data_IF_818555340377
#
_entry.id   IF_818555340377
#
_cell.length_a   1.000
_cell.length_b   1.000
_cell.length_c   1.000
_cell.angle_alpha   90.00
_cell.angle_beta   90.00
_cell.angle_gamma   90.00
#
_symmetry.space_group_name_H-M   'P 1'
#
loop_
_entity.id
_entity.type
_entity.pdbx_description
1 polymer ?
#
# COMPACT_ATOMS: atom_id res chain seq x y z
N UNK A 1 5.85 42.31 11.62
CA UNK A 1 6.56 42.12 13.09
C UNK A 1 5.13 41.78 13.81
N UNK A 2 5.20 40.45 13.97
CA UNK A 2 4.12 39.52 14.88
C UNK A 2 3.80 40.20 16.16
N UNK A 3 3.01 40.12 16.82
CA UNK A 3 2.69 41.01 18.33
C UNK A 3 3.36 39.08 19.39
N UNK A 4 4.10 39.96 20.33
CA UNK A 4 4.08 38.45 21.18
C UNK A 4 3.08 37.90 21.58
N UNK A 5 1.78 38.40 21.64
CA UNK A 5 0.41 38.13 21.93
C UNK A 5 -0.39 37.17 20.94
N UNK A 6 0.16 37.14 20.28
CA UNK A 6 -0.11 36.22 18.68
C UNK A 6 0.64 34.79 18.91
N UNK A 7 2.10 34.96 19.28
CA UNK A 7 2.90 34.06 19.31
C UNK A 7 2.74 33.30 20.31
N UNK A 8 1.87 33.69 21.14
CA UNK A 8 1.37 33.10 23.03
C UNK A 8 0.57 31.97 22.67
N UNK A 9 -0.59 32.69 22.08
CA UNK A 9 -1.82 31.87 21.54
C UNK A 9 -1.62 31.06 20.84
N UNK A 10 -0.59 30.97 19.86
CA UNK A 10 -0.38 30.12 18.69
C UNK A 10 0.08 29.00 19.49
N UNK A 11 1.50 29.49 20.04
CA UNK A 11 1.90 28.52 21.11
C UNK A 11 0.95 27.45 21.85
N UNK A 12 0.02 28.38 22.68
CA UNK A 12 -1.02 27.87 23.73
C UNK A 12 -1.66 26.56 22.62
N UNK A 13 -2.67 27.06 21.77
CA UNK A 13 -2.96 26.39 20.11
C UNK A 13 -2.18 25.23 19.88
N UNK A 14 -0.81 25.13 19.63
CA UNK A 14 -0.20 24.12 19.56
C UNK A 14 0.33 23.18 20.53
N UNK A 15 0.38 23.32 21.45
CA UNK A 15 0.27 22.74 23.23
C UNK A 15 -1.24 22.35 23.41
N UNK A 16 -2.32 22.73 23.00
CA UNK A 16 -3.30 21.69 23.39
C UNK A 16 -3.96 20.31 22.22
N UNK A 17 -3.30 21.37 20.82
CA UNK A 17 -3.20 19.76 19.81
C UNK A 17 -1.45 18.88 19.95
N UNK A 18 -0.80 19.48 20.60
CA UNK A 18 0.10 18.20 21.33
C UNK A 18 -0.49 17.29 21.96
N UNK A 19 -1.22 18.06 23.60
CA UNK A 19 -1.65 17.18 24.45
C UNK A 19 -2.80 16.00 23.87
N UNK A 20 -3.62 16.17 22.53
CA UNK A 20 -4.04 15.31 21.79
C UNK A 20 -3.02 14.50 20.88
N UNK A 21 -2.03 15.17 20.56
CA UNK A 21 -1.04 14.31 19.71
C UNK A 21 -0.91 12.69 20.85
N UNK A 22 -0.46 13.30 22.16
CA UNK A 22 0.21 12.66 23.76
C UNK A 22 -1.03 11.51 23.17
N UNK A 23 -2.15 11.95 23.93
CA UNK A 23 -3.26 11.01 23.70
C UNK A 23 -3.66 10.21 22.37
N UNK A 24 -3.00 10.49 21.38
CA UNK A 24 -2.93 9.72 20.37
C UNK A 24 -1.74 8.71 20.17
N UNK A 25 -1.09 8.77 21.39
CA UNK A 25 -0.24 7.52 21.51
C UNK A 25 1.49 8.44 20.69
N UNK A 26 1.18 9.39 20.35
CA UNK A 26 2.89 9.89 19.82
C UNK A 26 3.64 10.19 20.50
N UNK A 27 4.88 9.82 19.61
CA UNK A 27 6.32 10.44 21.43
C UNK A 27 6.56 11.37 21.13
N UNK A 28 7.35 11.92 22.73
CA UNK A 28 7.52 13.26 22.89
C UNK A 28 8.49 13.83 21.69
N UNK A 29 8.88 13.11 21.35
CA UNK A 29 10.23 13.64 20.22
C UNK A 29 9.32 14.01 18.50
N UNK A 30 8.13 13.09 18.37
CA UNK A 30 7.60 13.41 17.52
C UNK A 30 6.40 14.38 17.83
N UNK A 31 6.19 14.62 18.61
CA UNK A 31 5.23 15.96 19.13
C UNK A 31 5.84 16.93 19.24
N UNK A 32 7.19 17.09 19.98
CA UNK A 32 8.31 18.40 19.54
C UNK A 32 8.37 18.81 17.73
N UNK A 33 9.15 17.80 17.50
CA UNK A 33 8.82 18.15 15.70
C UNK A 33 7.76 18.37 15.50
N UNK A 34 6.37 18.38 15.71
CA UNK A 34 5.28 19.04 14.81
C UNK A 34 5.32 20.05 16.23
N UNK A 35 5.72 20.27 16.91
CA UNK A 35 5.63 22.26 17.45
C UNK A 35 6.49 22.65 16.81
N UNK A 36 7.63 22.29 16.45
CA UNK A 36 8.32 23.20 15.42
C UNK A 36 7.91 23.43 13.90
N UNK A 37 7.49 21.77 13.25
CA UNK A 37 6.97 22.31 12.25
C UNK A 37 5.63 23.65 11.90
N UNK A 38 4.98 23.56 13.28
CA UNK A 38 3.65 24.20 13.14
C UNK A 38 4.24 25.56 13.60
N UNK A 39 5.16 25.94 14.30
CA UNK A 39 5.81 27.24 14.30
C UNK A 39 6.50 27.82 13.36
N UNK A 40 7.27 27.28 12.61
CA UNK A 40 7.90 27.48 11.34
C UNK A 40 6.74 27.59 10.02
N UNK A 41 5.26 27.02 10.34
CA UNK A 41 4.55 27.26 9.12
C UNK A 41 4.05 28.19 9.59
N UNK A 42 3.45 28.88 11.34
CA UNK A 42 2.67 30.06 10.85
C UNK A 42 3.67 31.08 11.05
N UNK A 43 5.14 31.32 11.17
CA UNK A 43 5.93 32.05 11.80
C UNK A 43 7.77 31.88 10.69
N UNK A 44 7.10 32.17 9.28
CA UNK A 44 8.58 31.85 8.64
C UNK A 44 10.15 32.51 9.04
N UNK A 45 9.68 33.29 9.87
CA UNK A 45 11.27 34.30 10.27
C UNK A 45 11.57 33.08 11.01
N UNK A 46 10.80 32.24 12.47
CA UNK A 46 10.97 31.39 13.28
C UNK A 46 12.06 30.31 12.58
N UNK A 47 12.05 29.92 11.35
CA UNK A 47 12.13 28.65 10.59
C UNK A 47 13.83 27.79 10.53
N UNK A 48 14.34 28.82 10.47
CA UNK A 48 15.91 28.82 10.66
C UNK A 48 15.96 28.13 12.52
N UNK A 49 15.63 29.02 13.38
CA UNK A 49 15.88 28.52 14.95
C UNK A 49 15.04 27.09 14.75
N UNK A 50 13.59 26.61 14.22
CA UNK A 50 12.89 25.51 13.99
C UNK A 50 13.65 24.16 14.06
N UNK A 51 14.54 24.66 12.30
CA UNK A 51 15.88 23.42 11.73
C UNK A 51 16.62 23.09 12.89
N UNK A 52 17.29 24.48 13.54
CA UNK A 52 18.37 24.21 14.42
C UNK A 52 17.82 23.39 15.73
N UNK A 53 16.89 23.54 16.18
CA UNK A 53 15.80 22.74 17.36
C UNK A 53 15.31 21.39 17.22
N UNK A 54 14.94 21.03 15.46
CA UNK A 54 14.90 19.87 15.02
C UNK A 54 16.14 19.32 15.39
N UNK A 55 17.60 19.70 14.86
CA UNK A 55 18.69 19.08 14.60
C UNK A 55 19.17 18.76 15.92
N UNK A 56 19.13 19.51 16.92
CA UNK A 56 19.48 19.08 18.54
C UNK A 56 18.48 17.69 18.99
N UNK A 57 17.24 17.82 18.70
CA UNK A 57 16.33 16.81 18.74
C UNK A 57 16.68 15.57 18.18
N UNK A 58 16.61 15.57 17.66
CA UNK A 58 17.66 14.22 15.94
C UNK A 58 18.74 13.87 16.88
N UNK A 59 19.93 14.87 17.20
CA UNK A 59 21.02 14.18 18.00
C UNK A 59 20.83 13.99 19.32
N UNK A 60 20.27 14.02 20.09
CA UNK A 60 19.96 13.93 21.37
C UNK A 60 18.88 12.50 21.71
N UNK A 61 17.95 12.13 20.48
CA UNK A 61 17.42 10.96 19.88
C UNK A 61 18.13 10.27 18.86
N UNK A 62 18.60 9.68 18.60
CA UNK A 62 19.16 8.87 17.04
C UNK A 62 17.96 8.21 16.56
N UNK A 63 17.66 8.43 15.80
CA UNK A 63 16.43 7.63 14.64
C UNK A 63 17.13 5.99 15.40
N UNK A 64 16.13 5.49 16.27
CA UNK A 64 16.00 4.36 16.56
C UNK A 64 15.23 3.06 15.89
N UNK A 65 16.54 2.96 14.94
CA UNK A 65 16.09 1.83 13.64
C UNK A 65 15.01 2.76 12.48
N UNK A 66 15.08 2.63 11.22
CA UNK A 66 13.85 2.70 9.89
C UNK A 66 12.78 2.14 10.86
N UNK A 67 11.84 1.92 11.74
CA UNK A 67 11.09 0.92 11.78
C UNK A 67 10.42 0.52 10.67
N UNK A 68 9.69 -1.09 10.58
CA UNK A 68 9.47 -1.73 8.97
C UNK A 68 8.14 -1.20 9.49
N UNK A 69 6.88 -1.57 8.42
CA UNK A 69 5.29 -1.51 8.07
C UNK A 69 5.42 -3.15 8.19
N UNK A 70 4.49 -3.09 8.58
CA UNK A 70 3.66 -4.96 8.47
C UNK A 70 3.61 -5.33 7.16
N UNK A 71 3.81 -4.57 5.47
CA UNK A 71 4.00 -4.87 4.58
C UNK A 71 5.75 -5.48 4.41
N UNK A 72 6.34 -4.64 5.30
CA UNK A 72 7.92 -5.47 4.92
C UNK A 72 7.98 -6.39 6.02
N UNK A 73 7.62 -6.35 7.35
CA UNK A 73 7.38 -7.56 8.27
C UNK A 73 6.91 -8.91 7.68
N UNK A 74 6.40 -8.55 6.19
CA UNK A 74 5.42 -9.58 5.88
C UNK A 74 6.34 -10.22 4.87
N UNK A 75 7.22 -9.66 4.11
CA UNK A 75 8.31 -10.00 3.54
C UNK A 75 9.43 -10.81 4.23
N UNK A 76 9.64 -10.03 5.37
CA UNK A 76 10.77 -11.04 5.80
C UNK A 76 10.34 -12.49 6.44
N UNK A 77 9.21 -12.15 7.18
CA UNK A 77 8.76 -13.79 7.51
C UNK A 77 8.45 -14.55 6.20
N UNK A 78 7.68 -14.10 5.23
CA UNK A 78 8.08 -14.93 3.72
C UNK A 78 9.21 -15.90 3.74
N UNK A 79 10.38 -14.97 3.18
CA UNK A 79 11.48 -15.17 3.29
C UNK A 79 12.06 -16.09 4.33
N UNK A 80 11.83 -15.99 5.44
CA UNK A 80 12.33 -16.75 6.46
C UNK A 80 11.35 -17.88 7.06
N UNK A 81 10.43 -18.19 6.47
CA UNK A 81 9.53 -19.51 7.02
C UNK A 81 9.45 -20.30 5.87
N UNK A 82 9.65 -19.43 4.55
CA UNK A 82 9.54 -20.28 3.09
C UNK A 82 8.08 -20.17 2.58
N UNK A 83 6.96 -19.46 3.55
CA UNK A 83 5.65 -19.56 3.69
C UNK A 83 5.15 -18.18 2.87
N UNK A 84 4.12 -17.91 2.46
CA UNK A 84 3.56 -16.84 1.88
C UNK A 84 2.98 -15.73 2.88
N UNK A 85 3.57 -14.73 3.94
CA UNK A 85 2.90 -14.42 4.69
C UNK A 85 2.16 -13.13 4.24
N UNK A 86 1.00 -12.90 4.59
CA UNK A 86 0.27 -12.14 3.85
C UNK A 86 0.13 -10.65 5.36
N UNK A 87 0.08 -9.10 5.09
CA UNK A 87 0.15 -8.42 6.04
C UNK A 87 -0.99 -8.20 6.92
N UNK A 88 -1.87 -8.73 6.27
CA UNK A 88 -3.04 -8.91 7.65
C UNK A 88 -2.98 -10.02 8.20
N UNK A 89 -2.08 -11.01 8.24
CA UNK A 89 -2.19 -12.36 8.81
C UNK A 89 -0.95 -11.89 9.94
N UNK A 90 -0.19 -10.56 9.61
CA UNK A 90 0.95 -9.99 10.58
C UNK A 90 0.15 -9.37 11.74
N UNK A 91 -0.67 -8.54 11.26
CA UNK A 91 -2.02 -7.44 12.21
C UNK A 91 -2.41 -8.50 12.93
N UNK A 92 -3.15 -9.55 12.62
CA UNK A 92 -3.79 -10.23 13.27
C UNK A 92 -2.91 -11.06 14.48
N UNK A 93 -1.62 -11.43 13.56
CA UNK A 93 -0.37 -12.15 15.08
C UNK A 93 -0.04 -10.74 15.79
N UNK A 94 0.31 -9.75 15.86
CA UNK A 94 0.05 -8.50 16.41
C UNK A 94 -1.31 -8.15 17.72
N UNK A 95 -1.90 -8.29 16.95
CA UNK A 95 -3.31 -8.47 17.51
C UNK A 95 -3.54 -9.53 18.71
N UNK A 96 -3.28 -10.81 18.55
CA UNK A 96 -3.41 -11.96 19.47
C UNK A 96 -2.14 -12.03 20.56
N UNK A 97 -1.13 -11.36 19.74
CA UNK A 97 0.25 -11.62 20.91
C UNK A 97 -0.34 -10.00 21.89
N UNK A 98 -1.01 -9.37 21.34
CA UNK A 98 -1.42 -8.36 22.32
C UNK A 98 -0.04 -7.34 22.34
N UNK A 99 0.29 -6.24 21.21
CA UNK A 99 1.15 -5.71 20.47
C UNK A 99 0.78 -4.62 20.14
N UNK A 100 -0.62 -4.90 19.40
CA UNK A 100 -1.37 -3.99 18.82
C UNK A 100 -3.11 -4.11 18.43
N UNK A 101 -3.54 -2.61 18.62
CA UNK A 101 -5.00 -2.68 18.54
C UNK A 101 -5.53 -2.16 17.51
N UNK A 102 -6.54 -2.19 17.57
CA UNK A 102 -7.38 -1.61 16.17
C UNK A 102 -8.49 -0.71 16.56
N UNK A 103 -8.32 0.50 16.36
CA UNK A 103 -9.30 1.65 16.67
C UNK A 103 -10.33 1.84 15.52
N UNK A 104 -11.45 0.81 16.16
CA UNK A 104 -12.54 0.87 15.28
C UNK A 104 -13.06 2.16 14.39
N UNK A 105 -13.10 3.31 15.65
CA UNK A 105 -13.72 4.06 14.88
C UNK A 105 -12.97 4.86 14.16
N UNK A 106 -11.76 5.29 14.42
CA UNK A 106 -10.73 5.63 13.21
C UNK A 106 -10.17 4.96 12.13
N UNK A 107 -10.49 3.60 12.29
CA UNK A 107 -10.10 2.31 11.73
C UNK A 107 -8.30 2.37 11.52
N UNK A 108 -7.74 3.21 12.57
CA UNK A 108 -6.20 3.40 12.47
C UNK A 108 -5.92 2.28 13.91
N UNK A 109 -4.60 1.57 13.74
CA UNK A 109 -3.78 0.74 14.75
C UNK A 109 -3.10 1.60 15.07
N UNK A 110 -2.59 1.34 16.64
CA UNK A 110 -2.62 2.00 17.75
C UNK A 110 -1.21 0.80 18.69
N UNK A 111 -0.08 0.95 19.19
CA UNK A 111 0.38 -0.13 19.72
C UNK A 111 0.00 -0.03 21.15
N UNK A 112 -0.01 -0.43 21.87
CA UNK A 112 -0.46 -1.47 23.28
C UNK A 112 0.57 -0.84 24.16
N UNK A 113 0.70 -0.95 25.33
CA UNK A 113 1.95 -0.68 26.06
C UNK A 113 3.02 -2.22 25.98
N UNK A 114 2.51 -3.24 25.67
CA UNK A 114 3.53 -4.20 25.68
C UNK A 114 4.50 -3.74 23.89
N UNK A 115 3.30 -3.65 23.17
CA UNK A 115 3.65 -2.74 21.46
C UNK A 115 4.49 -1.86 21.45
N UNK A 116 5.14 -1.14 22.35
CA UNK A 116 5.76 0.33 22.27
C UNK A 116 7.27 -0.10 22.79
N UNK A 117 7.58 -1.47 23.04
CA UNK A 117 8.86 -2.04 23.42
C UNK A 117 9.49 -2.33 22.02
N UNK A 118 8.71 -3.03 20.84
CA UNK A 118 8.89 -3.14 20.10
C UNK A 118 8.30 -2.40 18.80
N UNK A 119 7.94 -1.56 18.94
CA UNK A 119 7.21 -0.48 17.50
C UNK A 119 6.97 1.19 18.14
N UNK A 120 7.15 1.79 17.30
CA UNK A 120 7.09 3.08 17.16
C UNK A 120 5.58 3.37 16.34
N UNK A 121 5.08 4.54 16.95
CA UNK A 121 4.17 5.42 16.15
C UNK A 121 4.39 6.41 15.90
N UNK A 122 4.30 6.91 14.58
CA UNK A 122 5.35 7.79 14.11
C UNK A 122 3.99 8.44 12.78
N UNK A 123 3.67 9.89 12.88
CA UNK A 123 2.89 10.61 12.05
C UNK A 123 3.31 10.08 10.69
N UNK A 124 2.31 9.83 9.62
CA UNK A 124 2.81 9.23 8.42
C UNK A 124 2.37 10.75 7.44
N UNK A 125 2.45 11.11 6.97
CA UNK A 125 2.34 12.19 5.97
C UNK A 125 2.61 11.86 4.42
N UNK A 126 1.83 11.76 3.85
CA UNK A 126 1.63 11.81 2.31
C UNK A 126 2.19 12.85 1.30
N UNK A 127 3.18 12.61 0.58
CA UNK A 127 3.94 13.80 -0.06
C UNK A 127 3.05 14.20 -1.56
N UNK A 128 2.28 12.81 -1.59
CA UNK A 128 1.16 13.08 -3.27
C UNK A 128 0.01 13.32 -2.87
N UNK A 129 -0.70 13.29 -1.21
CA UNK A 129 -2.17 13.39 -0.98
C UNK A 129 -1.92 14.34 0.82
N UNK A 130 -2.82 15.06 0.49
CA UNK A 130 -2.72 15.75 2.05
C UNK A 130 -3.35 14.91 3.16
N UNK A 131 -3.34 13.74 2.88
CA UNK A 131 -3.34 12.74 3.89
C UNK A 131 -2.35 12.66 5.22
N UNK A 132 -2.57 13.00 6.39
CA UNK A 132 -1.85 12.76 7.46
C UNK A 132 -2.16 11.45 8.16
N UNK A 133 -1.84 10.85 9.08
CA UNK A 133 -2.06 9.58 9.74
C UNK A 133 -1.84 9.11 10.52
N UNK A 134 -1.93 8.48 11.68
CA UNK A 134 -0.75 7.36 12.65
C UNK A 134 -0.22 6.36 12.16
N UNK A 135 0.96 5.82 11.61
CA UNK A 135 1.15 4.84 11.16
C UNK A 135 2.28 4.00 12.04
N UNK A 136 1.82 3.52 12.57
CA UNK A 136 2.73 1.96 13.50
C UNK A 136 3.80 1.22 12.63
N UNK A 137 4.68 1.65 13.07
CA UNK A 137 5.83 1.10 12.29
C UNK A 137 7.03 -0.43 13.35
N UNK A 138 7.17 -0.76 13.19
CA UNK A 138 7.70 -2.40 14.04
C UNK A 138 9.46 -2.48 13.93
N UNK A 139 10.11 -2.53 14.98
CA UNK A 139 11.48 -2.72 15.23
C UNK A 139 11.79 -4.37 14.90
N UNK A 140 13.13 -4.36 14.66
CA UNK A 140 14.10 -5.54 14.25
C UNK A 140 13.42 -6.98 15.25
N UNK A 141 13.24 -5.96 16.79
CA UNK A 141 12.98 -7.36 17.83
C UNK A 141 11.84 -7.83 17.96
N UNK A 142 10.74 -7.71 16.88
CA UNK A 142 9.76 -8.41 16.50
C UNK A 142 9.47 -9.47 15.74
N UNK A 143 10.02 -9.74 15.18
CA UNK A 143 10.67 -10.64 13.85
C UNK A 143 10.66 -12.17 14.78
N UNK A 144 11.11 -12.11 15.93
CA UNK A 144 11.60 -13.25 16.26
C UNK A 144 10.75 -13.79 17.02
N UNK A 145 9.83 -12.83 17.56
CA UNK A 145 8.75 -13.47 18.38
C UNK A 145 7.52 -13.72 17.45
N UNK A 146 6.98 -12.76 16.23
CA UNK A 146 6.40 -13.17 15.07
C UNK A 146 6.85 -14.65 14.49
N UNK A 147 8.15 -15.01 14.12
CA UNK A 147 8.82 -16.51 13.57
C UNK A 147 8.01 -17.63 14.43
N UNK A 148 8.36 -17.30 15.69
CA UNK A 148 8.09 -18.30 17.07
C UNK A 148 6.48 -18.69 16.69
N UNK A 149 5.64 -17.80 16.84
CA UNK A 149 3.84 -17.90 16.35
C UNK A 149 3.47 -18.23 15.31
N UNK A 150 4.24 -18.00 14.08
CA UNK A 150 4.18 -18.70 13.13
C UNK A 150 4.64 -20.03 13.00
N UNK A 151 5.52 -20.41 13.32
CA UNK A 151 6.04 -21.93 13.20
C UNK A 151 5.28 -22.63 14.63
N UNK A 152 4.60 -22.19 15.81
CA UNK A 152 3.59 -22.66 16.99
C UNK A 152 2.42 -23.09 16.06
N UNK A 153 1.96 -21.78 15.34
CA UNK A 153 0.90 -22.04 14.50
C UNK A 153 0.67 -23.39 13.84
N UNK A 154 2.33 -23.27 12.77
CA UNK A 154 2.21 -24.25 11.67
C UNK A 154 2.57 -26.20 12.65
N UNK A 155 2.71 -25.93 13.89
CA UNK A 155 2.99 -27.71 14.38
C UNK A 155 1.60 -28.36 14.80
N UNK A 156 1.31 -27.48 15.40
CA UNK A 156 -0.53 -28.13 15.69
C UNK A 156 -1.21 -28.29 14.75
N UNK A 157 -1.16 -28.16 13.53
CA UNK A 157 -1.70 -28.02 11.96
C UNK A 157 -1.58 -29.89 11.96
N UNK A 158 -0.46 -30.59 12.21
CA UNK A 158 0.00 -31.54 11.59
C UNK A 158 -0.69 -32.71 12.41
N UNK A 159 -0.60 -32.54 13.74
CA UNK A 159 -1.56 -33.41 15.03
C UNK A 159 -2.80 -33.95 14.70
N UNK A 160 -3.52 -33.83 13.66
CA UNK A 160 -5.07 -34.82 13.70
C UNK A 160 -4.97 -35.45 12.36
N UNK A 161 -4.71 -36.66 12.93
CA UNK A 161 -4.95 -37.85 11.50
C UNK A 161 -5.65 -39.14 12.61
N UNK A 162 -6.65 -39.74 12.09
CA UNK A 162 -7.39 -41.33 12.59
C UNK A 162 -7.98 -41.34 14.08
N UNK A 163 -9.33 -40.73 14.61
CA UNK A 163 -10.19 -41.74 14.78
C UNK A 163 -11.80 -41.72 14.49
N UNK A 164 -11.94 -42.43 13.79
CA UNK A 164 -13.20 -43.59 13.70
C UNK A 164 -14.53 -42.94 13.79
N UNK A 165 -15.52 -42.95 12.55
CA UNK A 165 -16.86 -42.41 12.48
C UNK A 165 -18.01 -42.18 13.55
N UNK A 166 -19.31 -41.45 13.69
CA UNK A 166 -20.11 -41.72 13.81
C UNK A 166 -21.02 -40.68 13.19
N UNK A 167 -22.31 -41.23 12.27
CA UNK A 167 -23.09 -40.20 11.79
C UNK A 167 -23.94 -39.90 12.59
N UNK A 168 -24.54 -38.49 12.59
CA UNK A 168 -25.81 -38.09 12.43
C UNK A 168 -26.08 -36.63 11.33
N UNK A 169 -27.02 -36.76 10.68
CA UNK A 169 -27.60 -36.39 9.59
C UNK A 169 -28.93 -35.07 10.09
N UNK A 170 -28.54 -34.01 9.18
CA UNK A 170 -29.73 -33.19 8.61
C UNK A 170 -29.42 -31.97 7.52
N UNK A 171 -29.79 -32.01 6.80
CA UNK A 171 -30.37 -30.79 5.67
C UNK A 171 -30.00 -29.83 5.45
N UNK A 172 -29.24 -28.75 5.03
CA UNK A 172 -29.92 -28.87 3.18
C UNK A 172 -30.18 -27.22 2.80
N UNK A 173 -28.99 -26.57 3.14
CA UNK A 173 -29.20 -25.70 1.56
C UNK A 173 -27.79 -25.33 1.13
N UNK A 174 -27.91 -25.21 -0.89
CA UNK A 174 -28.85 -25.26 -1.80
C UNK A 174 -28.99 -23.70 -1.61
N UNK A 175 -27.87 -22.85 -2.89
CA UNK A 175 -27.09 -22.92 -3.70
C UNK A 175 -26.73 -21.58 -4.41
N UNK A 176 -25.81 -21.53 -5.36
CA UNK A 176 -24.87 -22.07 -5.18
C UNK A 176 -23.18 -21.62 -6.07
N UNK A 177 -22.26 -22.46 -5.66
CA UNK A 177 -20.92 -22.29 -6.14
C UNK A 177 -20.81 -21.72 -7.52
N UNK A 178 -20.12 -20.93 -7.42
CA UNK A 178 -18.93 -20.99 -9.22
C UNK A 178 -17.75 -21.12 -8.70
N UNK A 179 -16.76 -21.92 -9.18
CA UNK A 179 -15.66 -22.80 -8.68
C UNK A 179 -14.97 -22.01 -9.82
N UNK A 180 -13.09 -21.64 -9.30
CA UNK A 180 -12.30 -21.03 -9.93
C UNK A 180 -10.79 -20.92 -9.51
N UNK A 181 -10.29 -22.39 -9.26
CA UNK A 181 -9.32 -23.06 -8.77
C UNK A 181 -8.08 -23.01 -9.38
N UNK A 182 -7.22 -22.22 -9.69
CA UNK A 182 -5.41 -22.78 -10.44
C UNK A 182 -4.73 -21.93 -9.25
N UNK A 183 -3.87 -23.01 -8.58
CA UNK A 183 -2.17 -22.73 -7.94
C UNK A 183 -1.56 -22.98 -9.43
N UNK A 184 -0.65 -22.05 -9.37
CA UNK A 184 0.60 -22.26 -9.40
C UNK A 184 1.78 -21.55 -9.22
N UNK A 185 3.05 -21.51 -8.37
CA UNK A 185 4.07 -20.69 -8.33
C UNK A 185 4.72 -21.36 -9.52
N UNK A 186 6.16 -20.78 -9.47
CA UNK A 186 7.43 -21.68 -10.05
C UNK A 186 7.91 -20.23 -11.31
N UNK A 187 9.18 -19.30 -10.86
CA UNK A 187 10.32 -18.96 -12.47
C UNK A 187 10.53 -20.19 -13.11
N UNK A 188 10.70 -20.32 -13.82
CA UNK A 188 11.87 -21.17 -14.59
C UNK A 188 11.79 -20.50 -15.95
N UNK A 189 13.30 -20.08 -16.55
CA UNK A 189 13.68 -19.27 -17.65
C UNK A 189 13.30 -20.15 -19.08
N UNK A 190 12.52 -20.23 -19.96
CA UNK A 190 12.53 -20.90 -21.44
C UNK A 190 12.01 -20.01 -22.40
N UNK A 191 12.60 -19.89 -23.17
CA UNK A 191 11.94 -19.08 -24.80
C UNK A 191 11.39 -19.97 -25.36
N UNK A 192 9.66 -19.52 -25.56
CA UNK A 192 8.77 -19.73 -26.84
C UNK A 192 7.66 -19.62 -26.37
N UNK A 193 6.97 -18.61 -27.05
CA UNK A 193 5.66 -18.37 -27.22
C UNK A 193 4.46 -19.24 -26.79
N UNK A 194 3.48 -18.76 -25.77
CA UNK A 194 2.47 -19.59 -24.91
C UNK A 194 0.87 -19.26 -26.12
N UNK A 195 0.52 -19.86 -26.98
CA UNK A 195 -0.12 -19.93 -27.98
C UNK A 195 -1.63 -20.99 -27.32
N UNK A 196 -2.64 -19.80 -26.91
CA UNK A 196 -3.49 -20.03 -25.88
C UNK A 196 -4.26 -18.67 -25.68
N UNK A 197 -4.45 -18.13 -25.99
CA UNK A 197 -5.26 -16.45 -25.92
C UNK A 197 -6.64 -16.65 -26.60
N UNK A 198 -7.50 -16.95 -25.53
CA UNK A 198 -9.11 -17.15 -25.95
C UNK A 198 -9.34 -15.50 -27.03
N UNK A 199 -9.91 -15.66 -27.76
CA UNK A 199 -9.91 -14.13 -28.56
C UNK A 199 -10.97 -13.45 -27.43
N UNK A 200 -10.59 -12.49 -27.06
CA UNK A 200 -10.93 -11.64 -26.42
C UNK A 200 -11.69 -10.66 -26.98
N UNK A 201 -13.38 -10.37 -27.19
CA UNK A 201 -14.31 -9.77 -28.43
C UNK A 201 -13.34 -8.02 -28.13
N UNK A 202 -13.49 -7.36 -27.04
CA UNK A 202 -12.59 -6.43 -26.66
C UNK A 202 -11.27 -6.21 -26.04
N UNK A 203 -10.41 -5.52 -25.77
CA UNK A 203 -9.50 -5.07 -25.49
C UNK A 203 -8.84 -3.85 -24.15
N UNK A 204 -8.12 -4.02 -23.93
CA UNK A 204 -7.75 -2.90 -23.14
C UNK A 204 -6.33 -2.35 -23.17
N UNK A 205 -5.82 -0.96 -23.01
CA UNK A 205 -4.18 -0.92 -23.13
C UNK A 205 -3.35 -1.61 -22.47
N UNK A 206 -3.73 -2.12 -20.89
CA UNK A 206 -3.25 -2.64 -19.97
C UNK A 206 -3.55 -4.03 -20.00
N UNK A 207 -4.03 -4.26 -20.81
CA UNK A 207 -4.43 -6.25 -21.50
C UNK A 207 -3.71 -5.97 -22.51
N UNK A 208 -3.14 -5.34 -23.31
CA UNK A 208 -2.50 -5.18 -24.73
C UNK A 208 -1.21 -4.80 -24.20
N UNK A 209 -0.67 -4.01 -23.05
CA UNK A 209 0.86 -4.19 -22.64
C UNK A 209 1.09 -5.51 -22.14
N UNK A 210 0.03 -5.97 -21.16
CA UNK A 210 0.58 -7.27 -20.47
C UNK A 210 1.12 -8.70 -21.58
N UNK A 211 0.50 -8.84 -22.90
CA UNK A 211 0.38 -9.49 -24.23
C UNK A 211 1.52 -9.25 -24.67
N UNK A 212 1.84 -8.15 -24.74
CA UNK A 212 3.28 -7.72 -25.30
C UNK A 212 4.62 -7.70 -24.47
N UNK A 213 4.48 -8.44 -23.02
CA UNK A 213 5.02 -8.60 -22.21
C UNK A 213 6.02 -6.81 -21.77
N UNK A 214 5.21 -6.12 -22.07
CA UNK A 214 6.26 -4.66 -22.12
C UNK A 214 5.42 -4.62 -20.38
N UNK A 215 6.80 -3.78 -19.30
CA UNK A 215 6.68 -3.39 -18.35
C UNK A 215 6.15 -1.85 -18.59
N UNK A 216 4.99 -1.42 -17.89
CA UNK A 216 4.62 -0.18 -17.98
C UNK A 216 3.92 0.83 -16.33
N UNK A 217 4.25 1.93 -16.01
CA UNK A 217 3.82 2.16 -15.11
C UNK A 217 2.84 2.44 -15.24
N UNK A 218 1.84 3.12 -14.35
CA UNK A 218 0.33 3.88 -14.52
C UNK A 218 0.06 4.88 -15.22
N UNK A 219 1.03 6.11 -15.20
CA UNK A 219 1.39 7.14 -16.18
C UNK A 219 1.40 6.83 -17.19
N UNK A 220 2.24 5.71 -17.73
CA UNK A 220 2.71 5.48 -19.10
C UNK A 220 1.21 5.09 -19.81
N UNK A 221 0.52 4.19 -18.76
CA UNK A 221 -0.88 3.30 -19.09
C UNK A 221 -1.71 4.56 -19.57
N UNK A 222 -1.61 5.50 -18.71
CA UNK A 222 -2.92 6.73 -18.88
C UNK A 222 -2.76 7.33 -20.17
N UNK A 223 -1.13 7.69 -20.05
CA UNK A 223 -1.04 8.41 -21.32
C UNK A 223 -1.02 7.71 -23.09
N UNK A 224 -1.15 6.15 -22.36
CA UNK A 224 -1.20 5.29 -24.19
C UNK A 224 -2.83 5.09 -24.17
N UNK A 225 -3.34 5.60 -23.56
CA UNK A 225 -4.96 5.68 -22.99
C UNK A 225 -5.28 6.76 -23.84
N UNK A 226 -4.62 7.70 -23.29
CA UNK A 226 -5.49 9.04 -23.89
C UNK A 226 -4.82 9.24 -25.42
N UNK A 227 -3.61 8.37 -26.13
CA UNK A 227 -3.24 8.41 -27.00
C UNK A 227 -3.99 7.23 -28.43
N UNK A 228 -4.32 6.16 -27.36
CA UNK A 228 -5.85 5.06 -28.48
C UNK A 228 -6.93 5.98 -28.44
N UNK A 229 -7.35 6.59 -27.12
CA UNK A 229 -8.86 7.18 -27.16
C UNK A 229 -9.13 8.20 -28.43
N UNK A 230 -7.58 8.96 -28.91
CA UNK A 230 -7.60 9.90 -29.59
C UNK A 230 -7.63 9.40 -31.06
N UNK A 231 -6.17 8.21 -31.27
CA UNK A 231 -6.57 7.50 -32.57
C UNK A 231 -7.72 7.13 -33.21
N UNK A 232 -8.18 6.47 -31.85
CA UNK A 232 -9.78 5.98 -32.23
C UNK A 232 -10.56 6.69 -32.85
N UNK A 233 -10.84 8.29 -31.92
CA UNK A 233 -11.92 9.06 -32.50
C UNK A 233 -11.49 9.61 -33.87
N UNK A 234 -10.44 9.76 -33.69
CA UNK A 234 -9.70 9.84 -35.21
C UNK A 234 -10.28 9.11 -36.75
N UNK A 235 -10.38 7.70 -36.45
CA UNK A 235 -10.22 6.71 -37.55
C UNK A 235 -11.86 6.61 -37.41
N UNK A 236 -12.28 6.29 -36.23
CA UNK A 236 -13.64 5.91 -35.87
C UNK A 236 -15.00 6.90 -35.76
N UNK A 237 -14.42 8.17 -35.81
CA UNK A 237 -15.26 9.24 -35.31
C UNK A 237 -16.07 9.70 -34.32
N UNK A 238 -15.88 8.44 -33.62
CA UNK A 238 -16.47 8.29 -32.57
C UNK A 238 -15.54 7.48 -31.12
N UNK A 239 -15.90 7.97 -29.60
CA UNK A 239 -15.40 7.48 -28.55
C UNK A 239 -15.49 6.05 -28.21
N UNK A 240 -14.44 5.07 -27.75
CA UNK A 240 -14.67 3.88 -27.70
C UNK A 240 -15.13 3.91 -26.67
N UNK A 241 -16.05 2.51 -25.82
CA UNK A 241 -16.55 2.41 -25.14
C UNK A 241 -15.86 2.14 -23.67
N UNK A 242 -16.36 2.60 -22.60
CA UNK A 242 -15.81 3.21 -21.43
C UNK A 242 -16.33 1.94 -20.65
N UNK A 243 -15.45 0.84 -19.64
CA UNK A 243 -15.93 0.03 -18.97
C UNK A 243 -16.12 0.75 -17.49
N UNK A 244 -17.37 0.15 -17.73
CA UNK A 244 -18.60 1.06 -15.89
C UNK A 244 -17.84 0.00 -14.94
N UNK A 245 -17.79 -0.10 -13.61
CA UNK A 245 -17.43 -0.89 -12.51
C UNK A 245 -16.22 -0.63 -12.17
N UNK A 246 -14.83 0.20 -12.85
CA UNK A 246 -13.82 0.31 -11.98
C UNK A 246 -13.53 1.83 -11.61
N UNK A 247 -13.04 1.82 -10.33
CA UNK A 247 -12.37 3.53 -10.23
C UNK A 247 -12.21 4.26 -10.78
N UNK A 248 -11.46 3.53 -12.00
CA UNK A 248 -10.39 4.57 -13.13
C UNK A 248 -11.30 4.07 -14.56
N UNK A 249 -12.26 4.97 -14.96
CA UNK A 249 -13.06 4.20 -16.18
C UNK A 249 -12.01 4.26 -17.70
N UNK A 250 -11.84 2.92 -17.88
CA UNK A 250 -10.47 2.32 -18.73
C UNK A 250 -11.45 2.50 -19.90
N UNK A 251 -11.19 2.85 -21.40
CA UNK A 251 -11.95 2.52 -22.59
C UNK A 251 -11.36 1.28 -22.97
N UNK A 252 -12.32 0.46 -23.92
CA UNK A 252 -12.19 -1.07 -24.82
C UNK A 252 -12.03 -0.77 -25.80
N UNK A 253 -11.52 -1.23 -26.32
CA UNK A 253 -11.51 -1.51 -28.01
C UNK A 253 -11.60 -2.57 -28.38
N UNK A 254 -12.39 -2.74 -29.20
CA UNK A 254 -13.04 -3.95 -30.48
C UNK A 254 -11.49 -4.79 -31.32
N UNK A 255 -11.58 -5.97 -31.20
CA UNK A 255 -10.23 -6.55 -31.51
C UNK A 255 -9.58 -5.75 -33.07
N UNK A 256 -10.59 -4.88 -33.83
CA UNK A 256 -10.85 -4.69 -35.13
C UNK A 256 -9.84 -3.65 -35.14
N UNK A 257 -9.52 -2.93 -33.87
CA UNK A 257 -8.99 -1.73 -33.71
C UNK A 257 -8.29 -1.35 -33.28
N UNK A 258 -7.49 -2.88 -33.31
CA UNK A 258 -6.32 -3.10 -32.15
C UNK A 258 -5.07 -2.50 -32.69
N UNK A 259 -5.12 -2.05 -33.97
CA UNK A 259 -3.83 -1.32 -34.63
C UNK A 259 -3.68 0.06 -34.47
N UNK A 260 -4.85 0.30 -33.48
CA UNK A 260 -4.64 1.96 -32.92
C UNK A 260 -4.26 1.65 -31.51
N UNK A 261 -4.41 0.71 -30.68
CA UNK A 261 -3.88 0.68 -29.60
C UNK A 261 -2.20 0.28 -29.52
N UNK A 262 -1.93 -0.97 -30.48
CA UNK A 262 -0.15 -0.59 -30.87
C UNK A 262 0.37 0.73 -31.35
N UNK A 263 -0.30 1.61 -32.45
CA UNK A 263 -0.04 2.85 -32.65
C UNK A 263 0.55 3.89 -31.27
N UNK A 264 -0.49 3.76 -30.29
CA UNK A 264 -0.57 4.05 -28.82
C UNK A 264 0.85 3.98 -28.15
N UNK A 265 0.63 2.29 -28.19
CA UNK A 265 1.60 1.84 -27.36
C UNK A 265 3.44 2.34 -27.97
N UNK A 266 3.29 1.78 -29.12
CA UNK A 266 4.49 2.58 -29.89
C UNK A 266 4.60 4.17 -29.87
N UNK A 267 4.03 4.68 -29.81
CA UNK A 267 3.95 6.54 -29.70
C UNK A 267 4.67 6.96 -28.21
N UNK A 268 3.93 6.18 -27.12
CA UNK A 268 5.15 6.36 -25.63
C UNK A 268 6.22 5.42 -25.06
N UNK A 269 6.20 4.72 -26.00
CA UNK A 269 7.57 3.62 -26.00
C UNK A 269 8.51 4.09 -26.90
N UNK A 270 8.61 4.43 -28.19
CA UNK A 270 9.46 5.04 -28.90
C UNK A 270 9.21 6.38 -29.78
N UNK A 271 9.36 6.98 -28.75
CA UNK A 271 9.65 8.70 -29.21
C UNK A 271 10.39 9.15 -30.07
N UNK A 272 11.67 8.37 -30.65
CA UNK A 272 12.37 8.96 -31.38
C UNK A 272 11.92 8.36 -32.84
N UNK A 273 10.87 7.84 -33.32
CA UNK A 273 9.57 7.76 -34.41
C UNK A 273 9.11 9.09 -35.01
N UNK A 274 9.33 9.86 -34.11
CA UNK A 274 8.02 11.12 -34.50
C UNK A 274 8.74 12.21 -35.51
N UNK A 275 10.09 12.05 -35.56
CA UNK A 275 10.46 13.11 -36.61
C UNK A 275 10.60 12.67 -38.13
N UNK A 276 10.00 11.20 -38.36
CA UNK A 276 10.09 10.83 -39.98
C UNK A 276 8.69 10.37 -40.51
N UNK A 277 7.77 11.51 -40.53
CA UNK A 277 6.60 11.25 -41.06
C UNK A 277 5.92 12.48 -41.14
#
# INVERSE_FOLDING_TARGET
MVSPEQVTAAIQTIDQLSSWLENAGLTQVAIAQFKFNSLAAMYPELKEVAEIAKSLIGATFPITEEGMTVTELAGILTESLGKNVKPEQVNQALVTLGYQERNEAKRTWSLTEAGQEHGISLLATSTTNSWSGVQVKWRRSVISILLNYFQASSDQSTSITKSDESYQEISKEVYPSNNGNYNNNAAANDTSPKAGSKRKKAWTVADRIKDLGLKSNPTQIELIQSFADEFYSDQYGTKPSKLSGRRNLVSSYPSEALSIVYRAIETVFNPKKKSES
#
